data_IF_931363865324
#
_entry.id   IF_931363865324
#
_cell.length_a   1.000
_cell.length_b   1.000
_cell.length_c   1.000
_cell.angle_alpha   90.00
_cell.angle_beta   90.00
_cell.angle_gamma   90.00
#
_symmetry.space_group_name_H-M   'P 1'
#
loop_
_entity.id
_entity.type
_entity.pdbx_description
1 polymer ?
#
# COMPACT_ATOMS: atom_id res chain seq x y z
N UNK A 1 26.21 -22.94 20.54
CA UNK A 1 27.16 -22.39 21.54
C UNK A 1 29.05 -22.46 21.62
N UNK A 2 28.62 -24.25 22.19
CA UNK A 2 30.29 -24.53 21.62
C UNK A 2 30.74 -24.85 20.09
N UNK A 3 30.06 -25.29 19.10
CA UNK A 3 30.13 -25.65 18.12
C UNK A 3 30.53 -24.16 17.37
N UNK A 4 29.26 -22.99 17.91
CA UNK A 4 29.59 -21.59 16.97
C UNK A 4 31.39 -21.45 17.48
N UNK A 5 31.73 -21.34 18.90
CA UNK A 5 32.93 -21.09 19.40
C UNK A 5 33.91 -21.95 18.46
N UNK A 6 34.10 -22.76 18.20
CA UNK A 6 34.94 -23.57 17.48
C UNK A 6 34.82 -23.20 15.97
N UNK A 7 34.11 -23.02 15.48
CA UNK A 7 33.77 -22.50 14.09
C UNK A 7 34.21 -20.26 14.42
N UNK A 8 33.80 -19.86 15.09
CA UNK A 8 34.93 -18.46 14.96
C UNK A 8 36.20 -18.38 15.24
N UNK A 9 36.53 -20.27 16.09
CA UNK A 9 38.23 -20.06 16.59
C UNK A 9 38.40 -20.69 14.96
N UNK A 10 37.84 -21.27 14.31
CA UNK A 10 38.42 -22.02 13.35
C UNK A 10 38.82 -20.35 12.07
N UNK A 11 38.13 -19.52 11.89
CA UNK A 11 37.58 -18.15 11.65
C UNK A 11 39.00 -17.37 11.39
N UNK A 12 40.11 -17.44 12.88
CA UNK A 12 40.84 -16.67 13.55
C UNK A 12 41.58 -17.70 13.24
N UNK A 13 41.98 -18.81 13.30
CA UNK A 13 43.27 -19.54 12.88
C UNK A 13 43.30 -19.61 11.66
N UNK A 14 42.32 -19.64 10.43
CA UNK A 14 42.47 -19.41 9.14
C UNK A 14 42.98 -17.64 8.94
N UNK A 15 42.45 -16.30 9.63
CA UNK A 15 43.28 -15.89 9.74
C UNK A 15 44.36 -15.37 9.65
N UNK A 16 44.84 -15.98 10.64
CA UNK A 16 46.09 -15.45 11.01
C UNK A 16 47.10 -17.11 10.45
N UNK A 17 46.97 -17.73 9.25
CA UNK A 17 47.76 -18.55 8.74
C UNK A 17 48.00 -19.64 9.62
N UNK A 18 47.36 -20.07 10.59
CA UNK A 18 47.70 -21.39 11.97
C UNK A 18 47.07 -22.42 11.12
N UNK A 19 47.62 -23.27 9.95
CA UNK A 19 46.78 -24.23 9.37
C UNK A 19 47.08 -25.62 10.13
N UNK A 20 47.76 -25.85 11.18
CA UNK A 20 47.62 -26.93 11.86
C UNK A 20 46.72 -26.82 13.08
N UNK A 21 46.27 -25.87 13.21
CA UNK A 21 45.25 -25.66 14.57
C UNK A 21 43.80 -25.47 13.81
N UNK A 22 43.50 -25.02 12.64
CA UNK A 22 42.81 -24.83 11.52
C UNK A 22 42.21 -26.53 10.92
N UNK A 23 43.11 -27.07 10.77
CA UNK A 23 43.21 -28.58 10.66
C UNK A 23 42.49 -29.52 12.06
N UNK A 24 43.04 -29.06 12.76
CA UNK A 24 42.80 -29.56 14.34
C UNK A 24 41.11 -29.51 14.49
N UNK A 25 40.83 -28.54 14.25
CA UNK A 25 39.17 -27.65 14.83
C UNK A 25 38.28 -28.17 13.65
N UNK A 26 38.64 -28.13 12.22
CA UNK A 26 38.09 -28.62 11.31
C UNK A 26 37.99 -30.18 10.99
N UNK A 27 39.10 -31.09 11.72
CA UNK A 27 38.46 -32.54 11.21
C UNK A 27 38.36 -33.36 12.56
N UNK A 28 38.40 -32.61 13.62
CA UNK A 28 38.76 -33.03 14.76
C UNK A 28 37.05 -32.26 15.83
N UNK A 29 37.40 -31.24 16.20
CA UNK A 29 36.34 -30.56 17.51
C UNK A 29 35.23 -30.49 16.93
N UNK A 30 35.06 -30.05 15.26
CA UNK A 30 33.65 -29.57 14.58
C UNK A 30 32.81 -30.86 14.65
N UNK A 31 33.65 -32.00 13.89
CA UNK A 31 32.72 -33.33 13.60
C UNK A 31 32.48 -33.83 14.91
N UNK A 32 33.08 -33.70 15.93
CA UNK A 32 32.89 -34.41 17.50
C UNK A 32 31.62 -33.51 17.80
N UNK A 33 31.80 -32.47 18.29
CA UNK A 33 30.60 -31.72 18.79
C UNK A 33 29.16 -31.50 17.82
N UNK A 34 29.12 -31.91 16.25
CA UNK A 34 28.12 -31.79 15.34
C UNK A 34 27.89 -33.39 15.87
N UNK A 35 28.47 -34.38 15.64
CA UNK A 35 27.97 -35.77 16.48
C UNK A 35 27.69 -35.73 17.92
N UNK A 36 27.78 -34.64 18.43
CA UNK A 36 27.43 -34.66 20.42
C UNK A 36 25.58 -33.93 20.04
N UNK A 37 26.01 -33.03 19.36
CA UNK A 37 24.68 -32.18 19.41
C UNK A 37 23.57 -33.30 18.79
N UNK A 38 23.94 -33.51 17.47
CA UNK A 38 23.12 -34.70 16.54
C UNK A 38 22.63 -35.47 17.83
N UNK A 39 23.31 -36.61 18.66
CA UNK A 39 22.75 -37.43 19.76
C UNK A 39 22.06 -36.83 20.68
N UNK A 40 22.62 -35.80 20.80
CA UNK A 40 21.70 -35.00 22.12
C UNK A 40 20.04 -34.18 21.33
N UNK A 41 19.79 -34.20 19.80
CA UNK A 41 18.53 -33.75 19.14
C UNK A 41 17.42 -34.98 19.38
N UNK A 42 18.42 -36.33 18.50
CA UNK A 42 17.53 -37.56 18.95
C UNK A 42 17.21 -37.79 20.57
N UNK A 43 17.71 -37.42 21.53
CA UNK A 43 17.74 -37.95 22.58
C UNK A 43 16.14 -37.14 23.16
N UNK A 44 16.08 -36.22 22.77
CA UNK A 44 15.18 -35.05 22.71
C UNK A 44 13.60 -35.33 22.58
N UNK A 45 13.92 -35.78 21.76
CA UNK A 45 12.38 -36.09 20.57
C UNK A 45 11.83 -37.51 21.47
N UNK A 46 12.25 -37.95 22.40
CA UNK A 46 11.84 -39.63 23.62
C UNK A 46 11.28 -38.33 24.96
N UNK A 47 11.45 -37.07 24.68
CA UNK A 47 11.51 -36.50 25.98
C UNK A 47 9.87 -36.23 25.98
N UNK A 48 9.08 -35.99 27.38
CA UNK A 48 7.63 -35.52 26.96
C UNK A 48 7.92 -34.16 27.18
N UNK A 49 8.77 -33.46 27.52
CA UNK A 49 8.94 -31.94 26.58
C UNK A 49 9.19 -31.42 25.31
N UNK A 50 8.44 -30.88 24.87
CA UNK A 50 8.62 -30.20 23.43
C UNK A 50 9.52 -28.85 23.92
N UNK A 51 10.58 -28.91 22.72
CA UNK A 51 11.80 -27.66 23.17
C UNK A 51 11.70 -27.09 21.64
N UNK A 52 10.69 -27.66 20.84
CA UNK A 52 10.59 -26.58 19.80
C UNK A 52 9.33 -26.05 19.87
N UNK A 53 9.44 -25.05 19.45
CA UNK A 53 8.82 -23.62 18.92
C UNK A 53 7.71 -24.05 17.87
N UNK A 54 6.51 -24.40 17.72
CA UNK A 54 5.72 -24.61 16.74
C UNK A 54 5.04 -23.60 16.02
N UNK A 55 4.52 -23.53 15.24
CA UNK A 55 3.37 -22.09 14.79
C UNK A 55 2.28 -22.04 15.47
N UNK A 56 1.75 -23.32 15.83
CA UNK A 56 0.74 -23.51 16.97
C UNK A 56 0.71 -22.73 18.49
N UNK A 57 2.67 -22.94 18.68
CA UNK A 57 3.11 -21.92 20.11
C UNK A 57 3.20 -20.59 19.52
N UNK A 58 3.57 -20.50 18.67
CA UNK A 58 3.31 -18.75 18.39
C UNK A 58 2.11 -17.90 18.21
N UNK A 59 1.13 -18.77 17.51
CA UNK A 59 -0.43 -18.48 17.25
C UNK A 59 -1.45 -18.27 18.27
N UNK A 60 -0.91 -19.07 19.83
CA UNK A 60 -1.25 -19.11 21.12
C UNK A 60 -0.91 -17.74 21.61
N UNK A 61 0.13 -17.53 21.64
CA UNK A 61 0.80 -16.23 22.26
C UNK A 61 0.23 -15.14 21.34
N UNK A 62 0.54 -14.85 20.07
CA UNK A 62 -0.59 -13.84 19.62
C UNK A 62 -2.11 -14.07 19.81
N UNK A 63 -2.70 -14.75 19.88
CA UNK A 63 -3.62 -15.23 20.41
C UNK A 63 -4.08 -14.60 22.10
N UNK A 64 -2.85 -14.92 22.84
CA UNK A 64 -3.48 -14.22 24.06
C UNK A 64 -3.04 -12.57 24.28
N UNK A 65 -2.48 -12.44 23.34
CA UNK A 65 -2.16 -10.81 23.39
C UNK A 65 -3.07 -9.96 22.81
N UNK A 66 -3.79 -10.57 22.08
CA UNK A 66 -5.28 -10.04 21.34
C UNK A 66 -6.05 -10.01 21.68
N UNK A 67 -6.40 -11.49 22.26
CA UNK A 67 -7.61 -11.94 23.07
C UNK A 67 -8.64 -12.56 21.62
N UNK A 68 -7.96 -12.74 20.77
CA UNK A 68 -8.77 -13.43 19.62
C UNK A 68 -8.14 -14.73 19.57
N UNK A 69 -9.56 -15.69 19.60
CA UNK A 69 -9.03 -16.76 18.93
C UNK A 69 -8.31 -17.21 17.33
N UNK A 70 -7.57 -17.74 17.30
CA UNK A 70 -6.77 -17.84 15.76
C UNK A 70 -7.81 -18.57 15.00
N UNK A 71 -8.27 -19.23 15.18
CA UNK A 71 -9.66 -20.08 14.48
C UNK A 71 -10.55 -18.51 13.84
N UNK A 72 -10.54 -17.90 14.62
CA UNK A 72 -11.53 -16.61 14.21
C UNK A 72 -10.62 -15.70 14.07
N UNK A 73 -9.72 -15.43 14.04
CA UNK A 73 -8.49 -14.54 13.40
C UNK A 73 -8.58 -15.31 12.07
N UNK A 74 -8.72 -16.53 11.74
CA UNK A 74 -8.29 -16.90 10.07
C UNK A 74 -9.53 -17.15 9.58
N UNK A 75 -10.73 -17.31 10.00
CA UNK A 75 -11.94 -17.23 9.53
C UNK A 75 -12.60 -15.79 9.14
N UNK A 76 -12.09 -14.90 9.92
CA UNK A 76 -12.45 -13.04 9.83
C UNK A 76 -11.64 -12.94 8.95
N UNK A 77 -10.37 -13.21 8.50
CA UNK A 77 -9.23 -13.05 7.39
C UNK A 77 -10.25 -13.41 6.07
N UNK A 78 -10.75 -14.63 6.01
CA UNK A 78 -11.43 -15.60 4.57
C UNK A 78 -12.59 -14.73 4.36
N UNK A 79 -13.29 -14.27 5.02
CA UNK A 79 -14.40 -13.62 4.65
C UNK A 79 -14.20 -11.97 4.90
N UNK A 80 -13.32 -11.34 5.40
CA UNK A 80 -13.11 -10.27 4.80
C UNK A 80 -12.52 -10.52 3.26
N UNK A 81 -11.48 -11.22 2.87
CA UNK A 81 -10.71 -11.59 1.99
C UNK A 81 -11.91 -11.30 0.15
N UNK A 82 -13.27 -12.17 1.35
CA UNK A 82 -14.32 -12.68 -0.19
C UNK A 82 -15.46 -11.91 -0.08
N UNK A 83 -15.63 -10.81 0.61
CA UNK A 83 -15.93 -9.37 0.93
C UNK A 83 -15.29 -8.22 0.49
N UNK A 84 -14.40 -8.40 -0.17
CA UNK A 84 -12.82 -7.06 -0.24
C UNK A 84 -13.91 -6.05 -1.62
N UNK A 85 -14.01 -6.10 -2.62
CA UNK A 85 -14.76 -5.92 -3.48
C UNK A 85 -15.69 -5.05 -2.82
N UNK A 86 -16.43 -5.14 -2.08
CA UNK A 86 -17.58 -4.59 -1.43
C UNK A 86 -17.17 -3.52 -0.51
N UNK A 87 -15.87 -3.85 0.00
CA UNK A 87 -15.69 -3.12 1.10
C UNK A 87 -14.65 -1.61 0.58
N UNK A 88 -14.08 -1.96 -0.89
CA UNK A 88 -13.24 -1.08 -1.45
C UNK A 88 -14.23 -0.09 -2.16
N UNK A 89 -15.49 -0.71 -2.69
CA UNK A 89 -16.57 -0.38 -3.55
C UNK A 89 -16.94 0.96 -2.42
N UNK A 90 -17.05 0.63 -1.65
CA UNK A 90 -17.38 2.04 -0.54
C UNK A 90 -16.40 2.93 -0.20
N UNK A 91 -15.58 3.06 -0.62
CA UNK A 91 -14.45 4.09 -0.25
C UNK A 91 -14.03 4.30 -2.10
N UNK A 92 -13.81 3.34 -3.42
CA UNK A 92 -13.31 3.72 -4.53
C UNK A 92 -14.43 3.67 -5.17
N UNK A 93 -14.79 4.93 -5.85
CA UNK A 93 -16.09 4.51 -6.58
C UNK A 93 -15.62 4.56 -8.09
N UNK A 94 -16.39 3.84 -9.43
CA UNK A 94 -16.63 3.96 -10.39
C UNK A 94 -14.97 3.20 -10.85
N UNK A 95 -14.02 2.45 -10.15
CA UNK A 95 -12.86 1.80 -10.93
C UNK A 95 -13.35 0.16 -10.55
N UNK A 96 -14.10 -0.33 -11.19
CA UNK A 96 -14.69 -1.75 -10.79
C UNK A 96 -13.69 -2.35 -11.20
N UNK A 97 -13.10 -2.59 -12.46
CA UNK A 97 -12.14 -3.39 -13.21
C UNK A 97 -10.87 -3.24 -12.24
N UNK A 98 -10.14 -2.26 -11.73
CA UNK A 98 -9.20 -2.17 -10.93
C UNK A 98 -9.40 -2.84 -9.39
N UNK A 99 -10.84 -2.39 -9.04
CA UNK A 99 -10.95 -3.43 -7.82
C UNK A 99 -10.78 -5.01 -8.17
N UNK A 100 -11.64 -5.14 -8.35
CA UNK A 100 -11.83 -6.96 -8.91
C UNK A 100 -10.59 -7.28 -9.26
N UNK A 101 -9.73 -6.60 -10.12
CA UNK A 101 -8.64 -7.51 -10.73
C UNK A 101 -7.25 -7.60 -9.66
N UNK A 102 -6.98 -6.20 -8.60
CA UNK A 102 -6.68 -6.10 -7.60
C UNK A 102 -6.92 -7.42 -6.46
N UNK A 103 -8.55 -7.53 -6.25
CA UNK A 103 -9.31 -8.47 -5.07
C UNK A 103 -8.82 -10.09 -5.81
N UNK A 104 -8.83 -10.13 -6.76
CA UNK A 104 -8.32 -11.76 -7.06
C UNK A 104 -6.71 -11.98 -7.24
N UNK A 105 -6.11 -10.83 -7.32
CA UNK A 105 -4.29 -11.19 -6.85
C UNK A 105 -4.43 -11.27 -5.66
N UNK A 106 -5.09 -10.67 -4.66
CA UNK A 106 -4.73 -10.62 -3.12
C UNK A 106 -5.25 -12.45 -2.64
N UNK A 107 -6.33 -12.61 -2.92
CA UNK A 107 -7.26 -13.77 -2.87
C UNK A 107 -6.19 -15.27 -3.27
N UNK A 108 -5.69 -14.64 -4.77
CA UNK A 108 -4.28 -15.93 -5.07
C UNK A 108 -3.03 -15.95 -4.51
N UNK A 109 -2.59 -14.68 -3.91
CA UNK A 109 -1.58 -14.46 -3.15
C UNK A 109 -1.98 -15.24 -1.83
N UNK A 110 -2.98 -14.88 -1.12
CA UNK A 110 -3.38 -15.73 0.53
C UNK A 110 -4.24 -17.20 -0.21
N UNK A 111 -4.52 -17.58 -0.85
CA UNK A 111 -4.90 -18.91 -0.76
C UNK A 111 -3.59 -20.14 -1.29
N UNK A 112 -2.23 -19.47 -1.61
CA UNK A 112 -1.39 -19.88 -1.89
C UNK A 112 -1.25 -20.15 -3.52
N UNK A 113 -1.83 -19.54 -3.97
CA UNK A 113 -2.26 -20.00 -5.76
C UNK A 113 -1.01 -19.48 -6.60
N UNK A 114 -0.54 -18.87 -5.94
CA UNK A 114 1.07 -17.46 -6.21
C UNK A 114 2.42 -18.01 -6.05
N UNK A 115 3.07 -18.07 -6.39
CA UNK A 115 4.72 -18.22 -6.85
C UNK A 115 4.96 -17.17 -5.15
N UNK A 116 5.41 -17.70 -4.45
CA UNK A 116 5.77 -17.29 -2.82
C UNK A 116 7.18 -16.24 -2.99
N UNK A 117 7.83 -16.67 -3.40
CA UNK A 117 9.02 -15.64 -4.04
C UNK A 117 8.41 -14.07 -4.57
N UNK A 118 7.32 -14.25 -5.11
CA UNK A 118 6.53 -12.76 -5.50
C UNK A 118 6.23 -12.01 -4.33
N UNK A 119 5.93 -10.30 -4.15
CA UNK A 119 4.89 -9.77 -3.36
C UNK A 119 4.03 -10.32 -4.00
N UNK A 120 3.03 -9.66 -2.88
CA UNK A 120 1.55 -9.65 -2.61
C UNK A 120 0.61 -9.97 -3.96
N UNK A 121 1.20 -8.75 -5.02
CA UNK A 121 0.91 -8.00 -6.09
C UNK A 121 1.13 -6.97 -6.38
N UNK A 122 1.42 -6.90 -8.31
CA UNK A 122 2.12 -5.87 -8.32
C UNK A 122 1.16 -5.45 -9.96
N UNK A 123 1.03 -4.24 -9.84
CA UNK A 123 0.08 -3.55 -10.63
C UNK A 123 0.64 -2.06 -11.52
N UNK A 124 0.57 -2.15 -12.64
CA UNK A 124 0.36 -0.85 -13.41
C UNK A 124 -0.51 0.33 -13.57
N UNK A 125 -0.94 1.29 -12.98
CA UNK A 125 -2.55 1.95 -12.85
C UNK A 125 -2.21 3.39 -13.86
N UNK A 126 -3.05 2.91 -14.92
CA UNK A 126 -2.89 4.03 -15.68
C UNK A 126 -3.99 4.92 -15.84
N UNK A 127 -4.21 5.67 -16.44
CA UNK A 127 -4.77 7.25 -16.35
C UNK A 127 -4.69 8.29 -15.77
N UNK A 128 -5.60 9.18 -16.37
CA UNK A 128 -5.44 10.70 -15.95
C UNK A 128 -5.25 10.93 -14.41
N UNK A 129 -5.03 12.18 -13.87
CA UNK A 129 -5.14 12.80 -12.47
C UNK A 129 -6.63 12.22 -11.84
N UNK A 130 -6.17 12.25 -10.81
CA UNK A 130 -7.82 12.94 -10.05
C UNK A 130 -9.00 11.42 -10.06
N UNK A 131 -8.67 10.51 -10.57
CA UNK A 131 -9.69 9.57 -10.98
C UNK A 131 -9.65 8.19 -9.85
N UNK A 132 -8.60 7.87 -9.12
CA UNK A 132 -8.66 7.81 -8.10
C UNK A 132 -7.66 6.43 -7.52
N UNK A 133 -6.07 6.66 -8.34
CA UNK A 133 -5.49 6.10 -8.53
C UNK A 133 -4.87 5.72 -7.00
N UNK A 134 -4.24 6.84 -6.35
CA UNK A 134 -3.58 7.01 -5.23
C UNK A 134 -4.83 6.77 -4.37
N UNK A 135 -6.14 6.76 -4.28
CA UNK A 135 -7.16 6.54 -3.22
C UNK A 135 -7.13 5.18 -3.09
N UNK A 136 -7.47 4.23 -4.36
CA UNK A 136 -6.66 2.89 -4.18
C UNK A 136 -5.88 2.32 -3.24
N UNK A 137 -5.13 2.40 -3.16
CA UNK A 137 -3.65 2.50 -2.58
C UNK A 137 -4.01 2.51 -1.65
N UNK A 138 -4.68 3.92 -0.95
CA UNK A 138 -4.64 4.24 0.56
C UNK A 138 -5.55 2.82 0.78
N UNK A 139 -6.78 2.77 0.13
CA UNK A 139 -8.16 1.84 0.06
C UNK A 139 -7.55 0.45 0.40
N UNK A 140 -6.46 -0.11 -0.31
CA UNK A 140 -5.79 -1.77 -0.25
C UNK A 140 -4.96 -1.35 1.33
N UNK A 141 -4.46 0.18 1.22
CA UNK A 141 -3.84 -0.07 2.53
C UNK A 141 -4.27 -0.16 3.88
N UNK A 142 -5.22 0.55 4.09
CA UNK A 142 -6.23 0.58 5.26
C UNK A 142 -7.12 -0.99 5.74
N UNK A 143 -7.41 -1.57 4.40
CA UNK A 143 -7.59 -2.80 3.81
C UNK A 143 -6.91 -4.15 4.69
N UNK A 144 -5.94 -3.92 3.74
CA UNK A 144 -4.83 -5.69 3.93
C UNK A 144 -4.33 -5.24 5.24
N UNK A 145 -3.85 -4.06 5.56
CA UNK A 145 -2.75 -4.16 6.81
C UNK A 145 -3.50 -2.48 8.08
N UNK A 146 -5.07 -2.98 7.87
CA UNK A 146 -5.87 -2.03 9.29
C UNK A 146 -5.54 -1.08 9.62
N UNK A 147 -4.60 -0.12 8.83
CA UNK A 147 -3.62 0.82 8.74
C UNK A 147 -3.34 1.68 7.01
N UNK A 148 -4.38 2.96 7.29
CA UNK A 148 -4.02 3.64 5.72
C UNK A 148 -2.28 4.34 6.17
N UNK A 149 -1.78 4.28 7.57
CA UNK A 149 -0.34 4.82 7.52
C UNK A 149 -0.02 3.44 6.53
N UNK A 150 -0.19 2.44 6.39
CA UNK A 150 0.88 0.89 5.72
C UNK A 150 0.64 1.46 4.48
N UNK A 151 1.94 2.55 3.68
CA UNK A 151 1.66 3.22 2.90
C UNK A 151 2.86 3.89 2.91
N UNK A 152 3.65 3.78 2.01
CA UNK A 152 4.85 3.73 0.99
C UNK A 152 4.77 4.47 -0.11
N UNK A 153 4.64 5.86 0.38
CA UNK A 153 4.48 7.07 -1.43
C UNK A 153 6.05 7.29 -1.72
N UNK A 154 6.29 6.78 -2.72
CA UNK A 154 7.20 7.56 -3.25
C UNK A 154 7.72 7.93 -4.83
N UNK A 155 7.77 9.56 -4.76
CA UNK A 155 7.44 9.68 -6.23
C UNK A 155 8.62 9.82 -7.11
N UNK A 156 8.43 9.36 -8.25
CA UNK A 156 9.24 9.22 -9.42
C UNK A 156 10.15 10.15 -9.82
N UNK A 157 9.49 11.23 -9.70
CA UNK A 157 10.18 12.83 -10.13
C UNK A 157 11.37 13.24 -9.21
N UNK A 158 11.25 12.47 -8.31
CA UNK A 158 12.87 12.52 -7.17
C UNK A 158 14.23 11.62 -7.65
N UNK A 159 13.51 10.95 -8.81
CA UNK A 159 14.38 9.65 -9.36
C UNK A 159 15.01 10.20 -10.26
N UNK A 160 14.65 11.31 -11.06
CA UNK A 160 14.57 11.04 -12.48
C UNK A 160 16.18 10.86 -12.74
N UNK A 161 17.52 11.63 -11.71
CA UNK A 161 18.54 11.31 -12.15
C UNK A 161 19.10 10.07 -11.63
N UNK A 162 20.06 9.82 -12.41
CA UNK A 162 21.26 8.26 -11.96
C UNK A 162 21.64 8.65 -10.48
N UNK A 163 22.15 9.90 -9.99
CA UNK A 163 22.50 9.89 -8.66
C UNK A 163 22.03 9.51 -7.32
N UNK A 164 19.99 10.17 -7.64
CA UNK A 164 19.32 9.85 -6.81
C UNK A 164 18.76 8.47 -6.85
N UNK A 165 19.02 7.75 -7.80
CA UNK A 165 18.59 6.44 -7.93
C UNK A 165 18.97 5.36 -6.38
N UNK A 166 20.77 6.18 -6.17
CA UNK A 166 21.29 5.11 -5.11
C UNK A 166 20.39 5.45 -3.80
N UNK A 167 20.11 7.04 -3.68
CA UNK A 167 19.46 7.12 -2.38
C UNK A 167 18.33 6.50 -2.22
N UNK A 168 17.33 5.39 -3.25
CA UNK A 168 16.05 4.85 -2.75
C UNK A 168 16.73 3.30 -2.52
N UNK A 169 18.01 2.85 -3.08
CA UNK A 169 18.48 1.26 -1.95
C UNK A 169 19.93 1.34 -1.13
N UNK A 170 20.09 3.03 -1.09
CA UNK A 170 21.38 3.19 -0.18
C UNK A 170 22.77 3.47 -0.26
N UNK A 171 23.73 4.39 -0.20
CA UNK A 171 24.89 4.33 -1.34
C UNK A 171 26.06 2.93 -0.72
N UNK A 172 26.45 3.04 -1.69
CA UNK A 172 27.43 1.82 -1.41
C UNK A 172 28.77 2.27 -0.34
N UNK A 173 29.31 1.68 0.41
CA UNK A 173 30.61 2.34 1.23
C UNK A 173 31.55 3.33 0.39
N UNK A 174 32.05 4.15 1.25
CA UNK A 174 33.16 5.75 0.19
C UNK A 174 32.03 6.68 -0.42
N UNK A 175 30.37 6.73 -0.37
CA UNK A 175 29.74 7.67 -1.14
C UNK A 175 29.13 8.45 0.24
N UNK A 176 28.59 9.89 -0.15
CA UNK A 176 27.70 10.57 0.50
C UNK A 176 26.62 9.71 0.65
N UNK A 177 26.48 9.74 1.66
CA UNK A 177 24.31 9.00 1.99
C UNK A 177 24.84 7.64 2.80
N UNK A 178 26.28 7.01 2.75
CA UNK A 178 26.37 5.65 2.97
C UNK A 178 25.33 5.35 4.86
N UNK A 179 25.51 6.70 5.10
CA UNK A 179 25.07 5.95 6.82
C UNK A 179 23.44 6.18 7.12
N UNK A 180 22.87 7.00 5.67
CA UNK A 180 21.91 7.37 5.43
C UNK A 180 20.05 5.99 4.96
N UNK A 181 21.12 4.98 4.65
CA UNK A 181 20.52 3.77 4.14
C UNK A 181 19.80 4.28 2.50
N UNK A 182 18.79 3.25 2.12
CA UNK A 182 18.05 3.69 1.34
C UNK A 182 16.33 4.08 1.24
N UNK A 183 15.81 4.72 1.43
CA UNK A 183 14.45 5.45 1.20
C UNK A 183 13.74 3.99 0.73
N UNK A 184 14.13 2.89 0.16
CA UNK A 184 12.69 2.25 -0.38
C UNK A 184 13.58 0.97 0.75
N UNK A 185 14.58 0.65 0.86
CA UNK A 185 15.20 -0.58 1.55
C UNK A 185 14.77 -0.78 2.96
N UNK A 186 14.87 0.81 3.35
CA UNK A 186 14.55 1.25 5.28
C UNK A 186 13.57 1.23 5.57
N UNK A 187 12.51 1.79 4.72
CA UNK A 187 10.99 1.65 4.88
C UNK A 187 10.39 0.25 4.82
N UNK A 188 11.12 -0.60 4.01
CA UNK A 188 10.75 -1.91 3.85
C UNK A 188 11.23 -2.78 4.98
N UNK A 189 12.42 -2.46 5.40
CA UNK A 189 13.20 -3.90 6.40
C UNK A 189 12.02 -2.98 8.01
N UNK A 190 11.45 -1.66 8.02
CA UNK A 190 11.06 -1.29 9.29
C UNK A 190 9.68 -1.63 9.12
N UNK A 191 9.12 -1.91 8.15
CA UNK A 191 7.46 -2.23 8.02
C UNK A 191 7.36 -3.10 6.76
N UNK A 192 7.69 -4.85 7.23
CA UNK A 192 7.44 -5.58 6.01
C UNK A 192 6.23 -5.32 5.44
N UNK A 193 5.31 -5.44 5.93
CA UNK A 193 3.77 -5.49 5.43
C UNK A 193 3.25 -3.64 5.03
N UNK A 194 3.24 -4.00 4.15
CA UNK A 194 2.68 -1.85 3.49
C UNK A 194 2.21 -2.21 1.98
N UNK A 195 1.70 -1.47 1.64
CA UNK A 195 1.48 -1.08 0.29
C UNK A 195 2.77 0.07 -0.51
N UNK A 196 3.53 -0.27 -1.86
CA UNK A 196 4.44 0.58 -2.04
C UNK A 196 3.79 1.37 -3.13
N UNK A 197 3.90 2.13 -3.17
CA UNK A 197 3.03 3.11 -4.53
C UNK A 197 4.14 4.33 -4.97
N UNK A 198 4.55 3.52 -5.76
CA UNK A 198 5.42 4.42 -6.68
C UNK A 198 4.47 5.50 -7.96
N UNK A 199 4.86 6.54 -7.63
CA UNK A 199 3.98 7.69 -8.02
C UNK A 199 4.51 8.09 -9.50
N UNK A 200 3.84 8.43 -10.47
CA UNK A 200 4.77 8.98 -11.45
C UNK A 200 5.85 7.94 -12.41
N UNK A 201 5.82 6.51 -12.28
CA UNK A 201 6.93 6.03 -12.79
C UNK A 201 7.35 6.41 -13.93
N UNK A 202 7.28 6.85 -14.73
CA UNK A 202 7.31 7.07 -16.31
C UNK A 202 8.43 8.34 -16.04
N UNK A 203 8.69 8.92 -15.08
CA UNK A 203 9.73 10.37 -15.16
C UNK A 203 10.53 9.48 -14.35
N UNK A 204 10.49 7.92 -13.61
CA UNK A 204 12.13 7.74 -13.08
C UNK A 204 13.27 7.08 -14.09
N UNK A 205 14.25 7.73 -13.19
CA UNK A 205 15.71 6.92 -14.17
C UNK A 205 15.51 5.40 -14.75
N UNK A 206 15.72 5.00 -15.83
CA UNK A 206 15.87 3.78 -16.44
C UNK A 206 16.77 2.44 -15.32
N UNK A 207 17.54 3.06 -14.53
CA UNK A 207 18.21 2.19 -13.33
C UNK A 207 16.96 1.45 -11.91
N UNK A 208 16.27 2.53 -11.79
CA UNK A 208 15.32 2.44 -11.19
C UNK A 208 14.11 1.09 -11.82
N UNK A 209 14.24 1.18 -12.75
CA UNK A 209 13.86 -0.54 -13.26
C UNK A 209 14.45 -1.69 -13.15
N UNK A 210 15.80 -1.51 -12.76
CA UNK A 210 16.40 -2.68 -12.93
C UNK A 210 16.46 -3.07 -11.46
N UNK A 211 16.24 -2.11 -10.42
CA UNK A 211 15.74 -2.32 -9.03
C UNK A 211 14.89 -2.89 -9.05
N UNK A 212 13.87 -2.36 -9.47
CA UNK A 212 12.45 -2.77 -9.49
C UNK A 212 11.84 -4.09 -10.18
N UNK A 213 12.69 -4.85 -11.15
CA UNK A 213 12.85 -6.05 -11.53
C UNK A 213 12.79 -6.94 -10.61
N UNK A 214 14.07 -6.75 -10.16
CA UNK A 214 15.06 -7.80 -8.73
C UNK A 214 13.46 -7.69 -8.00
N UNK A 215 12.86 -7.10 -7.22
CA UNK A 215 11.63 -6.58 -6.68
C UNK A 215 10.35 -7.58 -6.81
N UNK A 216 9.81 -7.65 -8.21
CA UNK A 216 8.90 -8.34 -8.67
C UNK A 216 9.17 -9.69 -9.14
N UNK A 217 10.59 -10.05 -9.26
CA UNK A 217 10.95 -11.37 -9.78
C UNK A 217 11.20 -12.05 -8.29
N UNK A 218 12.08 -11.69 -7.63
CA UNK A 218 12.61 -12.50 -6.33
C UNK A 218 11.90 -12.08 -5.46
N UNK A 219 11.38 -11.01 -4.83
CA UNK A 219 10.26 -10.44 -3.86
C UNK A 219 11.29 -9.87 -2.87
N UNK A 220 12.51 -9.86 -3.16
CA UNK A 220 13.46 -9.35 -2.37
C UNK A 220 14.34 -8.07 -2.95
N UNK A 221 15.18 -7.35 -2.62
CA UNK A 221 16.30 -6.44 -2.65
C UNK A 221 17.45 -6.53 -1.76
N UNK A 222 18.93 -6.80 -2.28
CA UNK A 222 20.07 -5.99 -1.75
C UNK A 222 20.25 -4.96 -1.92
N UNK A 223 20.29 -4.28 -0.44
CA UNK A 223 20.71 -2.80 -0.62
C UNK A 223 22.12 -2.43 -0.56
N UNK A 224 22.44 -1.31 -0.59
CA UNK A 224 24.13 -0.75 -1.22
C UNK A 224 24.92 -1.50 -0.12
N UNK A 225 24.44 -2.05 0.70
CA UNK A 225 25.39 -2.23 1.70
C UNK A 225 25.65 -3.90 1.88
N UNK A 226 25.01 -4.18 0.96
CA UNK A 226 24.54 -5.81 1.13
C UNK A 226 23.69 -6.73 2.05
N UNK A 227 22.96 -5.92 2.24
CA UNK A 227 21.60 -6.49 3.58
C UNK A 227 20.35 -7.08 2.14
N UNK A 228 20.08 -8.11 2.34
CA UNK A 228 18.63 -8.04 1.73
C UNK A 228 17.34 -7.62 2.45
N UNK A 229 16.41 -7.23 1.47
CA UNK A 229 15.24 -7.10 2.35
C UNK A 229 14.24 -7.39 1.25
N UNK A 230 13.76 -7.92 2.34
CA UNK A 230 12.27 -9.02 1.89
C UNK A 230 10.75 -8.10 1.57
N UNK A 231 10.21 -8.16 0.27
CA UNK A 231 8.84 -7.57 -0.37
C UNK A 231 7.72 -8.69 -0.42
N UNK A 232 7.85 -10.04 -0.41
CA UNK A 232 7.07 -11.08 -0.25
C UNK A 232 5.82 -10.46 0.37
N UNK A 233 5.63 -9.80 1.61
CA UNK A 233 4.83 -9.08 1.90
C UNK A 233 3.97 -7.88 1.68
N UNK A 234 4.75 -6.95 0.50
CA UNK A 234 4.26 -6.02 0.26
C UNK A 234 3.32 -6.13 -1.63
N UNK A 235 2.28 -4.62 -1.47
CA UNK A 235 1.52 -4.75 -2.54
C UNK A 235 2.44 -3.93 -3.25
N UNK A 236 2.75 -3.74 -4.83
CA UNK A 236 3.40 -2.95 -5.36
C UNK A 236 2.09 -2.04 -6.22
N UNK A 237 2.43 -1.04 -6.12
CA UNK A 237 1.28 -0.11 -6.98
C UNK A 237 2.38 0.88 -8.10
N UNK A 238 2.22 1.02 -9.18
CA UNK A 238 2.63 1.74 -10.05
C UNK A 238 2.23 3.11 -10.19
N UNK A 239 2.07 4.40 -10.89
CA UNK A 239 1.32 5.10 -11.03
C UNK A 239 1.98 5.81 -12.83
N UNK A 240 1.11 5.78 -13.49
CA UNK A 240 1.21 6.55 -14.71
C UNK A 240 0.36 7.39 -15.31
N UNK A 241 0.54 8.49 -15.87
CA UNK A 241 -0.26 9.31 -16.69
C UNK A 241 -0.32 8.87 -18.32
N UNK A 242 0.66 7.95 -18.47
CA UNK A 242 0.48 7.60 -19.97
C UNK A 242 -0.70 7.47 -20.84
N UNK A 243 -1.07 7.52 -22.06
CA UNK A 243 -1.85 7.22 -22.45
C UNK A 243 -3.17 8.11 -21.83
N UNK A 244 -3.16 9.10 -21.16
CA UNK A 244 -4.42 9.58 -21.07
C UNK A 244 -4.28 10.46 -21.74
N UNK A 245 -4.25 10.65 -22.52
CA UNK A 245 -5.13 11.72 -23.96
C UNK A 245 -6.16 10.60 -24.68
N UNK A 246 -5.66 9.38 -24.48
CA UNK A 246 -6.88 8.58 -24.65
C UNK A 246 -8.15 8.55 -24.24
N UNK A 247 -7.50 8.13 -22.98
CA UNK A 247 -8.82 8.10 -22.10
C UNK A 247 -9.39 9.58 -21.90
N UNK A 248 -8.98 10.53 -21.71
CA UNK A 248 -9.59 11.96 -21.49
C UNK A 248 -10.68 12.04 -22.34
N UNK A 249 -10.62 11.91 -24.13
CA UNK A 249 -11.67 12.08 -25.26
C UNK A 249 -12.64 10.92 -25.15
N UNK A 250 -13.03 10.02 -24.23
CA UNK A 250 -13.86 8.75 -24.38
C UNK A 250 -14.46 8.57 -23.35
N UNK A 251 -15.45 8.98 -23.29
CA UNK A 251 -16.84 8.72 -22.57
C UNK A 251 -17.31 7.15 -22.53
N UNK A 252 -17.03 5.96 -21.97
CA UNK A 252 -17.32 4.82 -21.93
C UNK A 252 -17.90 4.15 -20.70
N UNK A 253 -18.97 3.51 -20.32
CA UNK A 253 -19.57 2.80 -19.53
C UNK A 253 -18.82 1.53 -19.47
N UNK A 254 -18.35 1.15 -18.21
CA UNK A 254 -18.05 -0.35 -18.22
C UNK A 254 -16.08 -0.25 -18.46
N UNK A 255 -15.63 -1.69 -18.93
CA UNK A 255 -14.41 -1.54 -19.72
C UNK A 255 -13.92 -0.70 -20.62
N UNK A 256 -12.47 -0.21 -21.09
CA UNK A 256 -11.94 0.43 -21.91
C UNK A 256 -12.22 -0.16 -22.91
N UNK A 257 -12.71 0.15 -24.15
CA UNK A 257 -13.04 -0.01 -26.06
C UNK A 257 -11.62 -0.53 -25.99
N UNK A 258 -11.91 -1.91 -26.97
CA UNK A 258 -10.79 -2.73 -26.91
C UNK A 258 -9.82 -1.48 -27.89
N UNK A 259 -9.93 -0.54 -28.90
CA UNK A 259 -9.85 0.19 -29.42
C UNK A 259 -8.77 0.92 -28.80
N UNK A 260 -9.29 1.65 -27.43
CA UNK A 260 -8.55 2.68 -26.76
C UNK A 260 -7.40 1.90 -25.46
N UNK A 261 -7.73 0.60 -25.16
CA UNK A 261 -7.21 0.31 -24.47
C UNK A 261 -5.66 -0.55 -25.51
N UNK A 262 -5.71 -0.32 -26.69
CA UNK A 262 -4.71 -0.65 -27.64
C UNK A 262 -3.94 0.38 -28.23
N UNK A 263 -4.43 1.62 -28.08
CA UNK A 263 -3.55 2.82 -28.74
C UNK A 263 -3.39 3.43 -26.76
N UNK A 264 -3.41 3.37 -25.94
CA UNK A 264 -3.03 3.16 -24.36
C UNK A 264 -1.75 2.55 -24.42
N UNK A 265 -2.35 0.96 -24.63
CA UNK A 265 -0.93 0.04 -24.64
C UNK A 265 0.18 0.12 -25.52
N UNK A 266 0.31 1.28 -26.38
CA UNK A 266 1.02 1.08 -27.58
C UNK A 266 1.92 2.27 -27.04
N UNK A 267 1.31 3.03 -26.45
CA UNK A 267 2.44 4.79 -25.30
C UNK A 267 3.20 3.80 -24.20
N UNK A 268 2.22 2.72 -23.39
CA UNK A 268 3.17 1.98 -22.57
C UNK A 268 4.30 1.04 -23.62
N UNK A 269 3.92 0.22 -24.17
CA UNK A 269 5.15 -0.31 -24.89
C UNK A 269 6.06 0.00 -25.80
N UNK A 270 6.05 2.08 -25.88
CA UNK A 270 6.79 2.57 -25.95
C UNK A 270 8.01 3.15 -25.23
N UNK A 271 7.48 3.19 -24.11
CA UNK A 271 7.92 4.09 -22.61
C UNK A 271 8.72 2.81 -21.83
N UNK A 272 8.17 1.80 -21.80
CA UNK A 272 8.45 0.47 -20.88
C UNK A 272 9.06 -1.01 -22.03
N UNK A 273 10.26 -1.42 -21.15
CA UNK A 273 10.69 -2.49 -21.84
C UNK A 273 9.63 -3.43 -21.75
N UNK A 274 9.58 -4.46 -22.80
CA UNK A 274 8.57 -5.88 -22.13
C UNK A 274 8.56 -6.89 -21.57
N UNK A 275 10.23 -6.90 -20.80
CA UNK A 275 10.47 -7.68 -19.85
C UNK A 275 10.31 -6.71 -18.42
N UNK A 276 9.55 -5.71 -18.02
CA UNK A 276 9.06 -4.66 -17.21
C UNK A 276 7.88 -5.11 -17.12
N UNK A 277 6.99 -5.05 -17.93
CA UNK A 277 5.79 -4.95 -18.25
C UNK A 277 5.29 -6.48 -18.03
N UNK A 278 6.23 -7.62 -18.58
CA UNK A 278 5.73 -8.92 -18.27
C UNK A 278 5.94 -9.70 -16.99
N UNK A 279 6.39 -8.62 -15.77
CA UNK A 279 7.10 -9.07 -14.33
C UNK A 279 5.61 -8.38 -13.51
N UNK A 280 4.45 -7.42 -13.86
CA UNK A 280 2.95 -7.23 -13.28
C UNK A 280 2.37 -7.72 -13.84
N UNK A 281 1.96 -8.03 -12.15
CA UNK A 281 0.57 -9.44 -12.15
C UNK A 281 -0.79 -8.67 -13.42
N UNK A 282 -0.66 -7.23 -13.34
CA UNK A 282 -1.82 -7.03 -14.06
C UNK A 282 -1.24 -5.40 -14.32
N UNK A 283 -1.93 -5.13 -15.61
CA UNK A 283 -1.38 -2.95 -15.69
C UNK A 283 -3.67 -2.77 -16.30
N UNK A 284 -3.72 -1.88 -14.85
CA UNK A 284 -5.10 -1.42 -15.29
C UNK A 284 -5.80 -0.28 -15.24
N UNK A 285 -6.00 -0.08 -16.02
CA UNK A 285 -7.06 1.62 -17.04
C UNK A 285 -7.74 2.22 -16.01
N UNK A 286 -7.52 3.22 -15.37
CA UNK A 286 -8.45 3.99 -14.75
C UNK A 286 -9.03 4.87 -15.52
N UNK A 287 -10.37 4.89 -15.95
CA UNK A 287 -11.49 5.83 -16.59
C UNK A 287 -11.64 7.19 -15.85
N UNK A 288 -12.29 8.05 -16.27
CA UNK A 288 -13.05 9.43 -15.87
C UNK A 288 -14.15 9.14 -14.88
N UNK A 289 -14.22 9.89 -13.82
CA UNK A 289 -14.74 9.99 -12.70
C UNK A 289 -16.53 10.43 -13.71
N UNK A 290 -17.53 9.92 -13.86
CA UNK A 290 -18.42 9.86 -14.30
C UNK A 290 -19.04 11.13 -13.08
N UNK A 291 -20.02 12.04 -13.80
CA UNK A 291 -21.03 12.45 -12.76
C UNK A 291 -21.91 11.80 -11.44
N UNK A 292 -22.04 11.02 -12.17
CA UNK A 292 -22.70 10.02 -10.91
C UNK A 292 -21.78 9.41 -9.80
N UNK A 293 -20.97 9.48 -10.25
CA UNK A 293 -20.04 9.19 -9.15
C UNK A 293 -19.33 10.28 -8.02
N UNK A 294 -19.48 11.67 -8.75
CA UNK A 294 -19.12 12.61 -8.25
C UNK A 294 -19.78 12.77 -6.57
N UNK A 295 -21.40 12.57 -6.99
CA UNK A 295 -22.11 12.48 -6.11
C UNK A 295 -21.34 11.47 -4.12
N UNK A 296 -21.63 10.29 -4.84
CA UNK A 296 -20.92 9.53 -3.71
C UNK A 296 -19.29 9.90 -3.43
N UNK A 297 -18.71 10.28 -3.90
CA UNK A 297 -17.32 10.80 -4.15
C UNK A 297 -17.42 12.05 -2.91
N UNK A 298 -18.34 12.99 -2.85
CA UNK A 298 -18.73 14.13 -1.67
C UNK A 298 -19.20 13.38 -0.46
N UNK A 299 -20.22 12.49 -0.96
CA UNK A 299 -20.28 11.85 0.60
C UNK A 299 -19.10 11.03 1.43
N UNK A 300 -18.67 10.39 0.61
CA UNK A 300 -17.24 10.00 1.27
C UNK A 300 -16.67 10.54 1.85
N UNK A 301 -16.06 11.90 1.07
CA UNK A 301 -14.77 12.94 1.68
C UNK A 301 -15.74 13.56 2.92
N UNK A 302 -16.82 13.79 2.84
CA UNK A 302 -17.47 14.23 3.79
C UNK A 302 -17.77 13.36 5.09
N UNK A 303 -17.63 12.05 5.56
CA UNK A 303 -17.45 10.77 6.52
C UNK A 303 -16.26 11.79 7.66
N UNK A 304 -15.05 12.13 6.90
CA UNK A 304 -14.44 12.72 8.11
C UNK A 304 -14.70 13.97 8.62
N UNK A 305 -15.42 15.01 8.10
CA UNK A 305 -16.03 15.51 8.91
C UNK A 305 -17.92 15.87 9.47
N UNK A 306 -18.41 14.96 9.74
CA UNK A 306 -19.61 14.67 9.93
C UNK A 306 -18.68 13.86 11.52
N UNK A 307 -17.67 13.03 11.20
CA UNK A 307 -17.05 11.98 12.26
C UNK A 307 -16.76 13.57 13.30
N UNK A 308 -15.75 14.34 12.96
CA UNK A 308 -15.22 15.86 13.65
C UNK A 308 -16.56 16.40 14.32
N UNK A 309 -17.82 16.47 13.84
CA UNK A 309 -18.88 17.25 14.46
C UNK A 309 -19.64 16.47 15.04
N UNK A 310 -19.63 15.03 14.66
CA UNK A 310 -20.87 14.40 15.90
C UNK A 310 -19.73 14.22 17.50
N UNK A 311 -18.16 14.53 17.43
CA UNK A 311 -17.50 15.10 18.68
C UNK A 311 -18.22 15.91 19.02
N UNK A 312 -18.16 16.77 18.86
CA UNK A 312 -19.29 18.28 19.04
C UNK A 312 -20.57 18.06 19.45
N UNK A 313 -21.14 17.16 19.13
CA UNK A 313 -22.60 16.78 19.05
C UNK A 313 -23.60 17.53 17.94
N UNK A 314 -22.49 17.85 16.99
CA UNK A 314 -23.86 18.55 15.94
C UNK A 314 -23.67 17.26 14.86
N UNK A 315 -24.97 17.19 14.26
CA UNK A 315 -25.09 16.27 13.11
C UNK A 315 -25.41 17.42 11.79
N UNK A 316 -24.30 16.51 10.89
CA UNK A 316 -23.97 17.65 9.75
C UNK A 316 -25.80 16.55 8.70
N UNK A 317 -26.22 16.99 7.92
CA UNK A 317 -26.92 16.55 6.92
C UNK A 317 -26.85 17.60 5.86
N UNK A 318 -26.98 16.83 4.40
CA UNK A 318 -26.53 17.42 3.24
C UNK A 318 -28.12 17.02 2.50
N UNK A 319 -28.92 17.72 1.89
CA UNK A 319 -29.49 17.83 0.66
C UNK A 319 -28.94 17.09 -0.44
N UNK A 320 -30.13 16.78 -1.11
CA UNK A 320 -29.56 15.87 -3.04
C UNK A 320 -28.98 17.63 -3.72
N UNK A 321 -29.98 18.95 -3.32
CA UNK A 321 -29.49 20.08 -4.19
C UNK A 321 -27.89 20.59 -3.45
N UNK A 322 -27.44 20.47 -2.69
CA UNK A 322 -26.49 20.92 -2.11
C UNK A 322 -25.13 19.78 -2.22
N UNK A 323 -25.67 18.84 -2.41
CA UNK A 323 -24.63 17.49 -3.13
C UNK A 323 -24.05 17.68 -4.39
N UNK A 324 -24.99 17.95 -5.08
CA UNK A 324 -25.35 18.13 -6.27
C UNK A 324 -24.19 19.37 -6.91
N UNK A 325 -24.38 20.52 -6.05
CA UNK A 325 -23.77 21.83 -5.72
C UNK A 325 -22.20 21.41 -6.08
N UNK A 326 -22.21 21.04 -4.80
CA UNK A 326 -20.17 20.26 -4.54
C UNK A 326 -19.88 19.36 -5.53
N UNK A 327 -20.76 18.47 -6.43
CA UNK A 327 -20.04 17.79 -6.91
C UNK A 327 -19.90 18.43 -8.32
N UNK A 328 -20.63 19.56 -8.93
CA UNK A 328 -20.65 20.39 -10.32
C UNK A 328 -19.10 20.87 -9.70
N UNK A 329 -19.31 21.48 -8.90
CA UNK A 329 -18.20 22.70 -8.28
C UNK A 329 -16.81 21.86 -8.27
N UNK A 330 -16.46 20.76 -7.65
CA UNK A 330 -15.57 19.84 -7.40
C UNK A 330 -15.14 18.80 -8.81
N UNK A 331 -15.80 19.17 -9.83
CA UNK A 331 -15.20 18.41 -10.93
C UNK A 331 -14.75 19.24 -11.75
N UNK A 332 -13.60 18.86 -12.09
CA UNK A 332 -12.99 19.26 -13.60
C UNK A 332 -12.47 18.69 -14.37
N UNK A 333 -12.53 18.53 -15.33
CA UNK A 333 -12.55 17.93 -16.87
C UNK A 333 -11.25 17.63 -17.07
N UNK A 334 -10.32 18.07 -16.64
CA UNK A 334 -8.82 17.43 -16.49
C UNK A 334 -8.32 16.85 -15.72
N UNK A 335 -8.71 17.24 -14.36
CA UNK A 335 -7.73 17.14 -12.63
C UNK A 335 -9.01 15.94 -12.00
N UNK A 336 -10.29 15.64 -12.71
CA UNK A 336 -11.10 15.02 -11.97
C UNK A 336 -11.76 15.09 -10.77
N UNK A 337 -11.47 14.64 -10.04
CA UNK A 337 -12.00 15.36 -8.11
C UNK A 337 -11.55 15.85 -7.30
N UNK A 338 -10.02 16.13 -7.87
CA UNK A 338 -8.96 16.93 -7.31
C UNK A 338 -9.40 18.07 -6.66
N UNK A 339 -9.83 18.71 -7.03
CA UNK A 339 -10.18 20.01 -6.85
C UNK A 339 -11.51 19.65 -5.62
N UNK A 340 -12.45 19.11 -5.66
CA UNK A 340 -13.69 18.49 -4.87
C UNK A 340 -12.92 19.04 -3.24
N UNK A 341 -11.66 18.54 -2.63
CA UNK A 341 -11.51 18.10 -1.22
C UNK A 341 -11.41 20.29 -1.08
N UNK A 342 -11.07 20.80 -1.85
CA UNK A 342 -10.62 22.15 -1.73
C UNK A 342 -11.85 23.41 -1.55
N UNK A 343 -13.04 23.11 -2.48
CA UNK A 343 -14.47 22.89 -2.43
C UNK A 343 -15.31 22.77 -1.50
N UNK A 344 -15.12 21.68 -0.74
CA UNK A 344 -15.50 21.33 0.49
C UNK A 344 -15.23 22.38 1.61
N UNK A 345 -13.68 22.48 1.83
CA UNK A 345 -12.95 22.99 2.39
C UNK A 345 -13.16 24.73 2.54
N UNK A 346 -13.50 25.40 1.27
CA UNK A 346 -13.96 26.74 1.35
C UNK A 346 -15.28 26.69 1.63
N UNK A 347 -16.05 26.03 0.76
CA UNK A 347 -17.68 26.42 0.46
C UNK A 347 -18.70 25.84 1.72
N UNK A 348 -18.61 25.02 2.40
CA UNK A 348 -18.43 24.31 3.74
C UNK A 348 -18.24 24.35 4.69
N UNK A 349 -16.72 24.02 4.84
CA UNK A 349 -16.12 23.80 6.31
C UNK A 349 -16.00 24.87 6.85
N UNK A 350 -15.38 26.27 6.07
CA UNK A 350 -15.20 27.34 6.46
C UNK A 350 -16.17 28.26 7.05
N UNK A 351 -17.05 28.14 6.35
CA UNK A 351 -18.57 28.76 6.80
C UNK A 351 -19.31 27.66 8.11
N UNK A 352 -19.35 26.69 8.08
CA UNK A 352 -19.57 26.20 9.13
C UNK A 352 -18.72 26.34 10.63
N UNK A 353 -17.30 26.28 10.49
CA UNK A 353 -16.30 26.85 11.44
C UNK A 353 -16.84 28.58 11.77
N UNK A 354 -17.06 29.30 10.90
CA UNK A 354 -17.86 31.28 11.08
C UNK A 354 -18.83 30.78 12.17
N UNK A 355 -19.83 29.96 11.34
CA UNK A 355 -20.97 29.98 11.86
C UNK A 355 -21.23 29.16 13.54
N UNK A 356 -20.35 28.08 13.68
CA UNK A 356 -19.97 27.78 15.16
C UNK A 356 -19.69 28.50 16.01
N UNK A 357 -18.16 29.32 16.00
CA UNK A 357 -17.68 30.58 16.29
C UNK A 357 -18.67 31.66 16.95
N UNK A 358 -19.54 32.00 15.89
CA UNK A 358 -20.71 33.30 16.22
C UNK A 358 -21.50 32.76 16.67
N UNK A 359 -21.90 31.68 17.30
CA UNK A 359 -22.72 31.17 18.27
C UNK A 359 -24.06 30.71 17.78
N UNK A 360 -24.38 30.90 16.45
CA UNK A 360 -25.38 30.38 15.28
C UNK A 360 -25.63 28.59 15.13
N UNK A 361 -24.78 28.04 15.41
CA UNK A 361 -24.71 26.57 15.46
C UNK A 361 -24.28 26.28 16.72
N UNK A 362 -24.95 25.61 17.50
CA UNK A 362 -24.33 25.14 18.84
C UNK A 362 -24.32 23.39 19.10
N UNK A 363 -23.96 23.23 20.05
CA UNK A 363 -23.76 21.65 20.48
C UNK A 363 -25.14 21.13 20.56
N UNK A 364 -26.04 19.80 19.93
CA UNK A 364 -26.74 19.26 20.09
C UNK A 364 -28.09 19.70 18.52
N UNK A 365 -27.50 20.76 18.38
CA UNK A 365 -27.87 21.15 16.43
C UNK A 365 -27.59 20.14 15.77
N UNK A 366 -28.99 20.01 14.25
CA UNK A 366 -28.73 19.27 13.47
C UNK A 366 -29.04 20.52 12.71
N UNK A 367 -27.46 20.61 11.46
CA UNK A 367 -27.05 21.48 10.27
C UNK A 367 -27.71 20.92 9.55
N UNK A 368 -28.99 21.39 8.50
CA UNK A 368 -29.11 20.66 7.50
C UNK A 368 -28.46 22.13 6.15
N UNK A 369 -27.73 21.24 5.12
CA UNK A 369 -27.41 22.02 3.89
C UNK A 369 -28.05 22.44 2.99
N UNK A 370 -28.47 23.33 2.26
CA UNK A 370 -28.67 23.21 1.28
C UNK A 370 -28.58 24.46 -0.04
N UNK A 371 -28.70 24.11 -1.33
CA UNK A 371 -28.32 25.29 -2.17
C UNK A 371 -29.67 25.62 -3.45
N UNK A 372 -29.61 26.82 -3.15
CA UNK A 372 -30.18 27.82 -4.13
C UNK A 372 -29.81 28.53 -5.14
N UNK A 373 -30.91 28.60 -6.19
CA UNK A 373 -29.61 29.62 -7.26
C UNK A 373 -29.26 30.80 -6.99
N UNK A 374 -28.07 31.27 -7.43
CA UNK A 374 -27.43 32.77 -7.24
C UNK A 374 -27.01 32.95 -5.81
N UNK A 375 -26.69 32.32 -4.56
CA UNK A 375 -26.33 31.87 -3.37
C UNK A 375 -25.43 30.79 -3.17
N UNK A 376 -24.70 30.74 -2.79
CA UNK A 376 -23.45 29.48 -2.17
C UNK A 376 -24.76 28.50 -1.64
N UNK A 377 -23.64 27.50 -0.70
CA UNK A 377 -24.72 26.46 0.28
C UNK A 377 -25.34 27.37 1.47
N UNK A 378 -26.31 26.87 1.87
CA UNK A 378 -27.34 27.61 2.87
C UNK A 378 -27.19 26.63 3.92
N UNK A 379 -26.96 27.14 5.00
CA UNK A 379 -27.19 26.37 6.22
C UNK A 379 -28.72 26.36 7.01
N UNK A 380 -29.36 25.40 7.30
CA UNK A 380 -30.13 25.67 8.25
C UNK A 380 -29.88 25.10 9.33
N UNK A 381 -30.35 25.55 11.03
CA UNK A 381 -30.31 24.93 11.85
C UNK A 381 -31.32 24.42 12.46
N UNK A 382 -31.90 23.17 13.07
CA UNK A 382 -32.51 23.05 13.93
C UNK A 382 -32.24 22.05 15.44
N UNK A 383 -32.92 22.94 16.19
CA UNK A 383 -32.31 22.28 17.68
C UNK A 383 -33.46 21.78 17.68
N UNK A 384 -32.31 19.92 17.86
CA UNK A 384 -32.91 19.10 18.62
C UNK A 384 -33.57 19.30 20.01
N UNK A 385 -34.97 19.77 19.87
CA UNK A 385 -35.73 20.55 21.31
C UNK A 385 -36.03 19.33 22.39
N UNK A 386 -35.32 19.20 23.38
CA UNK A 386 -35.62 18.43 24.31
C UNK A 386 -35.56 16.84 24.68
#
# INVERSE_FOLDING_TARGET
>A
EQLDQARLELDIAHRKGDLAKAGEITYGLIPELEQKLKEHVDQSQSQTLKEEVTEEDIASIVSRWTGIPIDKMLEGEREKLLTMEDQMRSRVLGQDEAVSAISNAVRRARSGLQDANRPIGSFLFLGPTGVGKTELAKALASFLFNDEHALLRIDMSEFMEKHAVSRLIGAPPGYVGYEEGGTLTEAVRRRPYQVILFDEIEKAHPDVFNILLQVLDDGRLTDGQGRTVDFKNTLIILTSNLGSEFLSHADFEGEAPKEIRDQVMDVVRSHFRPEFLNRLDDILIFKRLSRAHMKGIVDIQLIRLKKLLEDQKITLELENSAKEWLSNEGYDPVYGARPLKRVIQRSLQNLLASQILEGKIKSGDTVTVTHKDNEGLIFKTSSSGK
#
